data_IF_147240173126
#
_entry.id   IF_147240173126
#
_cell.length_a   1.000
_cell.length_b   1.000
_cell.length_c   1.000
_cell.angle_alpha   90.00
_cell.angle_beta   90.00
_cell.angle_gamma   90.00
#
_symmetry.space_group_name_H-M   'P 1'
#
loop_
_entity.id
_entity.type
_entity.pdbx_description
1 polymer ?
#
# COMPACT_ATOMS: atom_id res chain seq x y z
N UNK A 1 -9.04 -4.49 13.41
CA UNK A 1 -8.82 -4.38 12.18
C UNK A 1 -7.22 -4.86 11.64
N UNK A 2 -6.83 -5.17 10.61
CA UNK A 2 -5.96 -5.54 9.64
C UNK A 2 -5.44 -5.32 8.73
N UNK A 3 -4.91 -4.74 8.38
CA UNK A 3 -4.40 -3.40 6.96
C UNK A 3 -3.22 -4.30 6.35
N UNK A 4 -3.18 -4.35 4.62
CA UNK A 4 -2.14 -4.82 4.25
C UNK A 4 -1.55 -3.75 3.72
N UNK A 5 -0.27 -3.29 3.75
CA UNK A 5 -0.04 -2.15 2.83
C UNK A 5 1.35 -2.67 2.13
N UNK A 6 1.44 -1.97 0.71
CA UNK A 6 2.02 -2.68 -0.34
C UNK A 6 2.25 -1.85 -0.94
N UNK A 7 3.31 -1.43 -2.05
CA UNK A 7 3.78 -0.80 -3.31
C UNK A 7 4.93 -1.36 -4.31
N UNK A 8 5.11 -0.50 -5.22
CA UNK A 8 5.96 -1.07 -6.33
C UNK A 8 5.86 -2.13 -6.62
N UNK A 9 4.66 -2.66 -7.08
CA UNK A 9 4.33 -4.20 -7.60
C UNK A 9 4.72 -4.16 -9.02
N UNK A 10 4.55 -3.27 -9.79
CA UNK A 10 5.65 -3.59 -10.88
C UNK A 10 5.40 -4.40 -11.87
N UNK A 11 3.74 -4.58 -11.82
CA UNK A 11 3.07 -5.84 -12.47
C UNK A 11 3.92 -7.36 -11.83
N UNK A 12 4.73 -7.53 -10.51
CA UNK A 12 5.08 -9.40 -10.42
C UNK A 12 3.94 -9.75 -10.05
N UNK A 13 2.93 -10.40 -11.11
CA UNK A 13 1.82 -11.15 -10.30
C UNK A 13 2.12 -12.35 -9.61
N UNK A 14 3.61 -13.53 -9.72
CA UNK A 14 4.00 -14.33 -8.89
C UNK A 14 3.81 -13.44 -7.53
N UNK A 15 4.74 -12.47 -6.96
CA UNK A 15 4.90 -12.16 -5.52
C UNK A 15 3.43 -11.23 -5.37
N UNK A 16 2.63 -10.72 -6.43
CA UNK A 16 1.46 -10.22 -5.50
C UNK A 16 0.52 -11.45 -4.76
N UNK A 17 0.58 -12.38 -6.11
CA UNK A 17 -0.55 -13.84 -5.67
C UNK A 17 0.14 -14.29 -3.98
N UNK A 18 1.48 -14.18 -4.33
CA UNK A 18 2.16 -14.95 -2.86
C UNK A 18 1.52 -14.31 -1.79
N UNK A 19 1.90 -12.92 -1.67
CA UNK A 19 1.39 -11.74 -1.41
C UNK A 19 -0.08 -12.10 -0.76
N UNK A 20 -0.88 -11.98 -1.27
CA UNK A 20 -2.27 -12.18 -1.02
C UNK A 20 -2.93 -13.72 -0.55
N UNK A 21 -2.17 -14.46 -0.51
CA UNK A 21 -2.67 -15.99 -0.13
C UNK A 21 -2.39 -15.56 1.02
N UNK A 22 -1.24 -14.87 1.66
CA UNK A 22 -0.82 -14.96 3.08
C UNK A 22 -1.59 -13.64 3.86
N UNK A 23 -1.57 -12.45 3.10
CA UNK A 23 -2.68 -11.36 3.37
C UNK A 23 -4.30 -11.75 4.11
N UNK A 24 -4.77 -12.64 2.83
CA UNK A 24 -5.85 -13.55 3.09
C UNK A 24 -5.88 -14.16 4.86
N UNK A 25 -4.53 -15.53 4.46
CA UNK A 25 -4.43 -16.00 5.66
C UNK A 25 -4.25 -15.39 7.38
N UNK A 26 -3.76 -13.99 7.14
CA UNK A 26 -3.82 -13.30 8.01
C UNK A 26 -4.89 -12.79 8.93
N UNK A 27 -5.86 -12.34 7.54
CA UNK A 27 -7.39 -11.97 7.79
C UNK A 27 -7.38 -10.40 7.98
N UNK A 28 -6.55 -10.03 6.88
CA UNK A 28 -6.30 -8.32 6.29
C UNK A 28 -8.14 -7.62 5.89
N UNK A 29 -8.17 -6.46 6.60
CA UNK A 29 -9.79 -6.43 5.79
C UNK A 29 -9.46 -5.45 4.49
N UNK A 30 -8.15 -4.83 4.30
CA UNK A 30 -8.03 -3.63 3.82
C UNK A 30 -7.14 -3.97 3.15
N UNK A 31 -6.41 -3.34 1.97
CA UNK A 31 -5.56 -2.91 1.75
C UNK A 31 -5.02 -1.75 1.09
N UNK A 32 -3.95 -1.42 1.10
CA UNK A 32 -2.85 0.14 0.57
C UNK A 32 -2.22 0.20 -0.16
N UNK A 33 -1.91 0.36 -1.22
CA UNK A 33 -1.43 0.12 -2.28
C UNK A 33 -0.56 1.92 -2.62
N UNK A 34 0.35 2.04 -2.07
CA UNK A 34 1.77 3.04 -2.36
C UNK A 34 2.17 3.96 -3.38
N UNK A 35 2.07 3.08 -5.07
CA UNK A 35 1.79 3.61 -6.01
C UNK A 35 2.99 2.55 -6.87
N UNK A 36 2.93 2.77 -8.27
CA UNK A 36 3.43 1.79 -8.80
C UNK A 36 3.07 0.29 -9.29
N UNK A 37 1.75 0.48 -9.49
CA UNK A 37 1.33 -0.04 -10.34
C UNK A 37 1.03 -0.06 -11.86
N UNK A 38 1.48 -0.88 -12.77
CA UNK A 38 1.56 -0.67 -14.53
C UNK A 38 0.15 -0.83 -15.13
N UNK A 39 -0.07 -2.11 -15.02
CA UNK A 39 -1.32 -1.97 -15.86
C UNK A 39 -2.28 -2.34 -14.68
N UNK A 40 -3.64 -1.71 -15.52
CA UNK A 40 -4.82 -1.60 -14.74
C UNK A 40 -6.05 -3.16 -14.75
N UNK A 41 -5.13 -4.01 -15.44
CA UNK A 41 -5.69 -5.38 -15.42
C UNK A 41 -4.92 -5.83 -13.69
N UNK A 42 -3.61 -6.24 -13.57
CA UNK A 42 -3.36 -5.79 -12.58
C UNK A 42 -3.94 -5.54 -11.34
N UNK A 43 -3.94 -3.99 -11.44
CA UNK A 43 -5.21 -3.50 -10.57
C UNK A 43 -6.47 -4.10 -10.52
N UNK A 44 -6.88 -4.86 -11.04
CA UNK A 44 -8.11 -5.51 -11.38
C UNK A 44 -7.82 -6.93 -10.64
N UNK A 45 -6.73 -7.17 -11.23
CA UNK A 45 -6.52 -8.88 -10.44
C UNK A 45 -6.57 -9.32 -9.14
N UNK A 46 -5.91 -7.94 -8.27
CA UNK A 46 -5.51 -7.63 -7.06
C UNK A 46 -7.40 -7.66 -6.01
N UNK A 47 -7.55 -6.73 -7.04
CA UNK A 47 -9.06 -6.33 -6.25
C UNK A 47 -10.11 -7.70 -6.42
N UNK A 48 -10.34 -8.09 -7.27
CA UNK A 48 -10.75 -9.48 -7.89
C UNK A 48 -10.30 -10.74 -6.44
N UNK A 49 -9.08 -10.88 -6.16
CA UNK A 49 -8.19 -12.01 -5.20
C UNK A 49 -8.41 -11.50 -3.91
N UNK A 50 -9.28 -10.40 -3.71
CA UNK A 50 -8.96 -9.80 -2.38
C UNK A 50 -10.61 -9.29 -2.11
N UNK A 51 -11.16 -9.59 -0.85
CA UNK A 51 -12.43 -9.29 -1.33
C UNK A 51 -12.93 -8.52 -0.55
N UNK A 52 -11.82 -7.13 0.81
CA UNK A 52 -12.26 -6.12 1.27
C UNK A 52 -11.62 -5.13 0.45
N UNK A 53 -12.17 -3.59 0.83
CA UNK A 53 -11.68 -2.31 0.09
C UNK A 53 -9.89 -2.35 -0.03
N UNK A 54 -9.49 -2.05 -1.26
CA UNK A 54 -8.52 -1.98 -1.95
C UNK A 54 -8.45 -0.49 -2.18
N UNK A 55 -7.29 0.21 -1.84
CA UNK A 55 -7.17 1.81 -1.81
C UNK A 55 -5.85 1.63 -2.67
N UNK A 56 -5.67 2.18 -4.02
CA UNK A 56 -4.56 2.50 -5.46
C UNK A 56 -4.09 3.96 -5.17
N UNK A 57 -3.48 4.49 -4.73
CA UNK A 57 -2.17 5.60 -5.22
C UNK A 57 -2.02 5.24 -6.47
N UNK A 58 -1.51 6.53 -7.16
CA UNK A 58 -0.60 6.58 -8.72
C UNK A 58 0.63 6.90 -8.00
N UNK A 59 1.63 5.95 -8.49
CA UNK A 59 2.86 5.76 -8.52
C UNK A 59 3.92 7.02 -9.38
N UNK A 60 5.04 7.15 -9.81
CA UNK A 60 5.78 7.44 -11.19
C UNK A 60 5.91 7.01 -12.12
N UNK A 61 5.55 5.77 -11.70
CA UNK A 61 5.94 5.29 -13.08
C UNK A 61 4.80 4.62 -14.16
N UNK A 62 5.01 5.25 -15.56
CA UNK A 62 4.44 5.39 -16.51
C UNK A 62 2.83 4.94 -16.53
N UNK A 63 1.84 4.95 -16.38
CA UNK A 63 0.90 3.63 -16.37
C UNK A 63 -0.22 4.47 -16.83
N UNK A 64 -1.40 4.13 -17.53
CA UNK A 64 -2.70 4.84 -18.41
C UNK A 64 -3.33 5.14 -17.06
N UNK A 65 -3.15 6.17 -16.55
CA UNK A 65 -4.47 6.84 -15.13
C UNK A 65 -5.91 6.92 -15.88
N UNK A 66 -5.80 7.05 -16.82
CA UNK A 66 -7.74 7.01 -17.56
C UNK A 66 -7.93 5.62 -17.41
N UNK A 67 -7.15 4.90 -17.85
CA UNK A 67 -7.83 3.77 -17.90
C UNK A 67 -7.68 3.04 -16.58
N UNK A 68 -6.73 3.54 -15.64
CA UNK A 68 -6.79 2.85 -14.39
C UNK A 68 -7.92 3.46 -13.52
N UNK A 69 -8.53 4.82 -13.30
CA UNK A 69 -9.02 4.85 -12.78
C UNK A 69 -10.58 5.00 -12.76
N UNK A 70 -10.71 4.66 -14.89
CA UNK A 70 -12.14 4.46 -15.00
C UNK A 70 -12.38 2.72 -14.44
N UNK A 71 -11.28 1.79 -14.59
CA UNK A 71 -11.81 0.16 -14.46
C UNK A 71 -11.77 0.03 -12.69
N UNK A 72 -11.32 1.17 -12.19
CA UNK A 72 -11.47 1.19 -10.61
C UNK A 72 -13.30 1.64 -10.52
N UNK A 73 -13.50 2.60 -11.09
CA UNK A 73 -15.25 2.97 -10.95
C UNK A 73 -15.98 1.83 -11.28
N UNK A 74 -15.46 0.92 -12.33
CA UNK A 74 -16.49 -0.52 -13.05
C UNK A 74 -16.47 -1.36 -11.71
N UNK A 75 -15.41 -1.29 -10.94
CA UNK A 75 -15.48 -2.76 -8.96
C UNK A 75 -16.02 -1.79 -8.21
N UNK A 76 -17.22 -1.33 -8.18
CA UNK A 76 -18.09 -0.65 -7.32
C UNK A 76 -17.87 -1.04 -5.66
N UNK A 77 -17.03 -0.29 -4.82
CA UNK A 77 -17.08 -0.76 -3.65
C UNK A 77 -15.83 -1.21 -2.84
N UNK A 78 -15.09 -2.08 -4.14
CA UNK A 78 -14.14 -3.02 -3.53
C UNK A 78 -12.67 -2.14 -3.77
N UNK A 79 -12.76 -1.10 -4.72
CA UNK A 79 -11.43 -0.48 -5.18
C UNK A 79 -11.96 1.48 -5.37
N UNK A 80 -10.47 1.71 -4.82
CA UNK A 80 -10.54 3.48 -5.06
C UNK A 80 -9.49 3.44 -5.48
N UNK A 81 -9.29 4.50 -6.29
CA UNK A 81 -7.85 4.98 -6.85
C UNK A 81 -7.81 6.46 -7.10
N UNK A 82 -6.82 7.12 -6.84
CA UNK A 82 -6.14 8.20 -6.08
C UNK A 82 -4.92 8.83 -6.88
N UNK A 83 -5.34 9.48 -7.79
CA UNK A 83 -3.93 10.25 -8.84
C UNK A 83 -2.52 11.30 -7.61
N UNK A 84 -3.53 11.91 -6.22
CA UNK A 84 -2.70 12.79 -5.32
C UNK A 84 -2.70 12.32 -4.26
N UNK A 85 -1.51 12.48 -3.24
CA UNK A 85 -1.51 12.04 -1.72
C UNK A 85 -2.86 11.92 -1.03
N UNK A 86 -3.38 11.26 -0.73
CA UNK A 86 -4.65 11.15 0.67
C UNK A 86 -4.75 10.87 1.70
N UNK A 87 -5.65 11.51 2.41
CA UNK A 87 -5.83 11.54 3.35
C UNK A 87 -6.91 10.31 4.00
N UNK A 88 -7.00 9.73 4.90
CA UNK A 88 -7.77 8.65 5.40
C UNK A 88 -8.38 8.35 6.66
N UNK A 89 -9.65 8.25 7.12
CA UNK A 89 -9.32 7.39 8.64
C UNK A 89 -10.01 6.20 9.09
N UNK A 90 -9.03 5.56 9.53
CA UNK A 90 -9.03 3.92 10.00
C UNK A 90 -9.28 3.76 11.10
N UNK A 91 -9.85 3.50 11.72
CA UNK A 91 -9.62 2.45 13.10
C UNK A 91 -9.71 3.61 13.96
N UNK A 92 -11.00 4.64 13.82
CA UNK A 92 -10.54 6.20 14.34
C UNK A 92 -8.78 6.81 14.29
N UNK A 93 -8.10 6.44 13.66
CA UNK A 93 -6.98 7.31 13.10
C UNK A 93 -6.99 7.68 11.57
N UNK A 94 -6.15 9.20 11.94
CA UNK A 94 -5.80 9.72 11.10
C UNK A 94 -4.30 9.43 9.98
N UNK A 95 -4.96 9.21 8.89
CA UNK A 95 -3.62 8.27 7.90
C UNK A 95 -3.41 9.35 6.69
N UNK A 96 -2.57 9.13 6.62
CA UNK A 96 -1.64 9.72 5.05
C UNK A 96 -1.39 8.96 3.87
N UNK A 97 -1.14 9.15 2.79
CA UNK A 97 -0.89 7.75 1.49
C UNK A 97 -0.17 8.63 0.82
N UNK A 98 0.90 8.80 0.62
CA UNK A 98 1.58 9.32 -0.85
C UNK A 98 2.85 8.31 -1.31
N UNK A 99 3.32 8.50 -2.64
CA UNK A 99 4.12 8.15 -3.03
C UNK A 99 5.70 8.77 -2.88
N UNK A 100 5.64 9.61 -2.92
CA UNK A 100 6.58 9.88 -2.77
C UNK A 100 7.57 10.28 -1.43
N UNK A 101 8.65 9.82 -1.18
CA UNK A 101 9.66 10.11 0.28
C UNK A 101 9.59 11.43 0.84
N UNK A 102 10.05 12.35 0.28
CA UNK A 102 9.92 13.97 0.64
C UNK A 102 8.60 14.57 1.20
N UNK A 103 7.32 13.81 1.09
CA UNK A 103 6.35 14.43 0.74
C UNK A 103 5.68 13.55 1.84
N UNK A 104 6.24 12.79 2.08
CA UNK A 104 5.90 11.47 3.23
C UNK A 104 6.82 12.20 4.87
N UNK A 105 7.50 12.41 4.24
CA UNK A 105 7.95 13.08 5.35
C UNK A 105 7.61 14.33 6.35
N UNK A 106 7.53 15.82 5.14
CA UNK A 106 6.49 16.58 5.47
C UNK A 106 5.07 16.00 6.46
N UNK A 107 4.90 15.37 5.63
CA UNK A 107 3.41 14.97 6.32
C UNK A 107 3.87 14.04 7.88
N UNK A 108 4.49 13.62 7.64
CA UNK A 108 4.96 12.95 9.40
C UNK A 108 5.02 13.96 10.15
N UNK A 109 6.13 14.73 9.94
CA UNK A 109 6.37 15.89 10.67
C UNK A 109 5.07 17.15 10.91
N UNK A 110 4.10 17.16 9.89
CA UNK A 110 2.87 18.33 10.45
C UNK A 110 2.22 17.24 11.91
N UNK A 111 2.42 16.37 12.62
CA UNK A 111 1.74 15.90 13.69
C UNK A 111 0.10 15.44 13.36
N UNK A 112 -0.23 15.50 12.05
CA UNK A 112 -1.43 15.84 11.48
C UNK A 112 -2.32 14.79 11.64
N UNK A 113 -1.67 12.85 11.55
CA UNK A 113 -1.44 12.04 11.28
C UNK A 113 -1.15 11.64 12.21
N UNK A 114 -1.54 9.94 12.71
CA UNK A 114 -0.68 9.07 13.80
C UNK A 114 0.32 7.81 12.37
N UNK A 115 -0.33 7.74 11.13
CA UNK A 115 0.43 7.49 10.16
C UNK A 115 0.15 7.44 9.05
N UNK A 116 1.61 7.38 8.20
CA UNK A 116 1.97 8.03 6.90
C UNK A 116 2.00 6.41 6.24
N UNK A 117 2.15 6.03 5.44
CA UNK A 117 2.34 5.36 4.50
C UNK A 117 3.43 5.57 3.17
N UNK A 118 4.23 5.11 2.41
CA UNK A 118 4.60 5.36 1.25
C UNK A 118 5.27 5.09 0.59
N UNK A 119 6.00 4.66 -0.75
CA UNK A 119 6.78 3.99 -1.38
C UNK A 119 7.53 4.70 -2.25
N UNK A 120 8.15 4.30 -3.96
CA UNK A 120 8.77 5.11 -4.68
C UNK A 120 10.16 4.40 -4.57
N UNK A 121 11.05 4.23 -3.59
CA UNK A 121 12.38 4.35 -3.22
C UNK A 121 12.82 2.82 -3.19
N UNK A 122 11.60 1.77 -3.62
CA UNK A 122 11.62 0.44 -2.64
C UNK A 122 12.40 -0.15 -1.40
N UNK A 123 12.75 0.98 -0.69
CA UNK A 123 13.21 0.87 0.39
C UNK A 123 12.85 0.54 1.92
N UNK A 124 12.26 -0.61 2.18
CA UNK A 124 11.62 -1.14 3.62
C UNK A 124 11.80 -0.18 4.97
N UNK A 125 10.78 0.69 5.42
CA UNK A 125 11.60 1.50 6.44
C UNK A 125 10.35 1.18 7.37
N UNK A 126 10.71 1.82 8.55
CA UNK A 126 9.64 2.26 9.82
C UNK A 126 10.57 3.08 10.58
N UNK A 127 10.10 4.35 11.06
CA UNK A 127 10.50 5.65 11.21
C UNK A 127 9.30 6.00 12.14
N UNK A 128 10.03 6.56 13.49
CA UNK A 128 8.68 7.00 14.34
C UNK A 128 9.31 8.47 14.66
N UNK A 129 8.51 9.16 14.19
CA UNK A 129 9.01 10.94 13.92
C UNK A 129 7.59 11.22 15.09
N UNK A 130 8.39 11.87 16.23
CA UNK A 130 7.19 12.63 17.69
C UNK A 130 6.16 10.64 17.63
N UNK A 131 4.55 11.63 17.20
CA UNK A 131 3.77 10.63 17.36
C UNK A 131 3.20 9.95 16.27
N UNK A 132 3.96 9.99 14.82
CA UNK A 132 3.45 9.71 13.65
C UNK A 132 4.09 8.73 13.79
N UNK A 133 3.77 7.54 12.95
CA UNK A 133 4.57 6.85 12.24
C UNK A 133 4.61 6.92 10.97
N UNK A 134 6.05 7.16 10.32
CA UNK A 134 6.41 7.14 8.75
C UNK A 134 6.64 5.87 8.20
N UNK A 135 6.42 4.91 7.71
CA UNK A 135 6.23 3.60 7.17
C UNK A 135 6.34 3.32 5.45
N UNK A 136 7.28 3.00 4.36
CA UNK A 136 7.44 2.47 3.39
C UNK A 136 7.82 0.67 3.79
N UNK A 137 6.41 0.06 2.46
CA UNK A 137 6.44 -1.45 3.16
C UNK A 137 7.82 -1.88 2.09
N UNK A 138 8.65 -1.57 1.39
CA UNK A 138 9.82 -1.51 0.14
C UNK A 138 8.72 -1.52 -1.19
N UNK A 139 9.62 -3.08 -1.83
CA UNK A 139 9.28 -3.18 -3.04
C UNK A 139 8.33 -4.26 -3.10
N UNK A 140 7.25 -4.93 -3.44
CA UNK A 140 6.15 -5.99 -3.74
C UNK A 140 6.83 -6.36 -5.02
N UNK A 141 7.45 -6.05 -6.23
CA UNK A 141 7.61 -5.93 -6.88
C UNK A 141 8.94 -7.14 -7.57
N UNK A 142 10.27 -6.69 -5.54
CA UNK A 142 11.49 -7.26 -5.98
C UNK A 142 12.21 -6.51 -6.71
N UNK A 143 11.79 -5.54 -7.05
CA UNK A 143 12.98 -4.89 -8.17
C UNK A 143 14.11 -4.21 -7.25
N UNK A 144 15.12 -4.37 -7.80
CA UNK A 144 16.55 -4.14 -6.84
C UNK A 144 16.84 -4.19 -5.30
N UNK A 145 15.67 -4.31 -4.52
CA UNK A 145 15.59 -4.98 -3.32
C UNK A 145 14.67 -5.97 -3.11
N UNK A 146 14.83 -6.81 -2.14
CA UNK A 146 13.94 -8.38 -1.76
C UNK A 146 12.36 -7.78 -1.60
N UNK A 147 11.55 -8.87 -2.24
CA UNK A 147 10.37 -7.91 -2.20
C UNK A 147 9.47 -8.28 -0.88
N UNK A 148 9.46 -7.09 -0.44
CA UNK A 148 8.82 -6.78 1.19
C UNK A 148 7.03 -6.19 1.32
N UNK A 149 6.50 -6.41 2.08
CA UNK A 149 5.14 -5.31 2.37
C UNK A 149 5.26 -5.45 4.07
N UNK A 150 3.89 -4.56 4.17
CA UNK A 150 3.98 -3.94 5.68
C UNK A 150 2.34 -4.72 6.14
N UNK A 151 2.32 -5.50 7.46
CA UNK A 151 0.70 -5.48 8.01
C UNK A 151 0.85 -4.46 9.07
N UNK A 152 -0.56 -3.95 9.15
CA UNK A 152 -0.86 -3.11 10.38
C UNK A 152 -2.33 -3.68 11.17
N UNK A 153 -1.54 -4.30 11.90
CA UNK A 153 -2.67 -4.49 12.80
C UNK A 153 -3.30 -2.97 14.02
N UNK A 154 -4.53 -2.59 13.70
CA UNK A 154 -4.45 -1.11 14.55
C UNK A 154 -4.79 -1.02 15.48
N UNK A 155 -5.20 -2.17 16.19
CA UNK A 155 -5.19 -2.62 18.02
C UNK A 155 -3.87 -2.09 18.37
N UNK A 156 -2.60 -2.79 17.55
CA UNK A 156 -1.38 -2.46 17.88
C UNK A 156 -0.53 -0.97 17.36
N UNK A 157 0.25 -0.34 17.91
CA UNK A 157 0.89 0.57 17.47
C UNK A 157 1.75 0.69 16.22
N UNK A 158 2.36 -0.27 15.87
CA UNK A 158 3.83 -0.38 15.14
C UNK A 158 3.12 -1.57 14.43
N UNK A 159 3.32 -1.05 12.91
CA UNK A 159 2.87 -2.29 11.79
C UNK A 159 4.29 -2.64 11.56
N UNK A 160 4.03 -4.46 10.93
CA UNK A 160 4.86 -4.74 10.75
C UNK A 160 5.94 -5.32 9.51
N UNK A 161 7.29 -4.82 8.82
CA UNK A 161 7.48 -4.95 7.38
C UNK A 161 7.67 -7.03 7.58
N UNK A 162 7.13 -7.18 6.65
CA UNK A 162 7.44 -8.74 6.13
C UNK A 162 8.28 -8.57 4.80
N UNK A 163 9.29 -9.80 4.77
CA UNK A 163 10.02 -10.44 4.03
C UNK A 163 9.16 -11.44 2.90
N UNK A 164 8.65 -11.41 1.67
CA UNK A 164 7.59 -11.98 1.04
C UNK A 164 8.79 -13.66 0.81
N UNK A 165 9.91 -13.96 0.91
CA UNK A 165 10.57 -14.77 0.43
C UNK A 165 10.68 -16.17 1.88
N UNK A 166 10.20 -15.23 3.02
CA UNK A 166 10.50 -15.40 4.49
C UNK A 166 8.85 -16.60 4.51
N UNK A 167 7.95 -16.29 3.37
CA UNK A 167 6.49 -16.54 3.55
C UNK A 167 6.17 -18.51 3.14
N UNK A 168 5.37 -18.83 4.04
CA UNK A 168 5.57 -20.60 3.43
C UNK A 168 5.05 -20.84 2.02
#
# INVERSE_FOLDING_TARGET
>A
MKIAIISDTHDNIPNIYKALNFIKKQGAEMIIHCGDICAASVMLEIAKKFSGPAHFLLGNVVSDEKTLKKKSEEVKNALVYYKEPVKLRVDNKKIAITHYPDIARQLAESGHFSYVFYGHNHRPWIEKIDDTYLINPGTLGGLFAKPTFALWNTAEKEPRLILLEQLP
#
